data_IF_979397537817
#
_entry.id   IF_979397537817
#
_cell.length_a   1.000
_cell.length_b   1.000
_cell.length_c   1.000
_cell.angle_alpha   90.00
_cell.angle_beta   90.00
_cell.angle_gamma   90.00
#
_symmetry.space_group_name_H-M   'P 1'
#
loop_
_entity.id
_entity.type
_entity.pdbx_description
1 polymer ?
#
# COMPACT_ATOMS: atom_id res chain seq x y z
N UNK A 1 15.10 14.25 -0.82
CA UNK A 1 15.53 13.50 0.31
C UNK A 1 15.08 12.46 1.22
N UNK A 2 15.41 10.99 0.71
CA UNK A 2 14.26 9.73 1.24
C UNK A 2 14.57 9.80 2.67
N UNK A 3 16.05 9.58 2.86
CA UNK A 3 16.44 9.29 4.18
C UNK A 3 16.11 10.36 5.28
N UNK A 4 16.38 11.34 5.26
CA UNK A 4 15.70 12.46 6.46
C UNK A 4 14.58 12.36 6.49
N UNK A 5 13.23 12.23 5.43
CA UNK A 5 12.00 12.27 5.49
C UNK A 5 11.71 10.67 6.32
N UNK A 6 12.44 9.95 6.20
CA UNK A 6 12.44 8.65 6.83
C UNK A 6 12.71 8.69 8.28
N UNK A 7 13.77 9.38 8.26
CA UNK A 7 13.89 9.49 10.15
C UNK A 7 12.85 10.39 10.92
N UNK A 8 12.51 11.48 10.22
CA UNK A 8 11.46 12.55 10.71
C UNK A 8 10.25 11.74 10.68
N UNK A 9 9.76 11.02 9.70
CA UNK A 9 8.36 9.72 9.98
C UNK A 9 8.52 9.00 11.16
N UNK A 10 9.72 8.07 11.06
CA UNK A 10 10.11 7.04 11.91
C UNK A 10 9.77 7.61 13.17
N UNK A 11 10.90 8.91 13.85
CA UNK A 11 10.15 9.36 14.72
C UNK A 11 9.11 10.10 15.50
N UNK A 12 7.50 10.44 14.35
CA UNK A 12 6.83 10.23 14.96
C UNK A 12 5.79 9.18 15.00
N UNK A 13 6.32 8.04 13.94
CA UNK A 13 5.50 7.30 13.96
C UNK A 13 5.65 6.05 14.66
N UNK A 14 6.96 6.08 15.40
CA UNK A 14 7.11 4.94 16.30
C UNK A 14 8.11 5.47 17.81
N UNK A 15 7.26 6.31 18.42
CA UNK A 15 7.84 7.05 19.50
C UNK A 15 7.98 6.83 20.74
N UNK A 16 8.82 6.50 21.65
CA UNK A 16 8.92 5.92 22.31
C UNK A 16 9.26 4.12 22.22
N UNK A 17 9.38 3.58 21.04
CA UNK A 17 9.57 2.46 21.22
C UNK A 17 11.19 2.22 20.88
N UNK A 18 11.67 1.05 21.56
CA UNK A 18 13.11 0.54 21.55
C UNK A 18 13.35 -0.38 19.85
N UNK A 19 12.64 -0.12 19.18
CA UNK A 19 13.03 -0.51 18.00
C UNK A 19 11.67 -0.02 16.89
N UNK A 20 12.62 -0.17 15.53
CA UNK A 20 11.44 0.65 14.38
C UNK A 20 11.61 0.83 13.14
N UNK A 21 11.15 0.44 11.89
CA UNK A 21 11.14 0.13 10.34
C UNK A 21 9.76 0.67 9.82
N UNK A 22 10.72 1.60 8.94
CA UNK A 22 10.16 2.30 7.80
C UNK A 22 10.80 2.09 6.46
N UNK A 23 9.69 1.91 5.45
CA UNK A 23 10.22 1.70 4.00
C UNK A 23 9.43 2.82 3.05
N UNK A 24 10.25 3.44 2.57
CA UNK A 24 9.78 4.64 1.53
C UNK A 24 9.62 4.34 0.10
N UNK A 25 9.38 4.67 -0.89
CA UNK A 25 9.53 4.77 -2.18
C UNK A 25 11.20 4.80 -2.43
N UNK A 26 11.82 4.61 -2.10
CA UNK A 26 13.93 5.02 -2.51
C UNK A 26 14.55 4.43 -1.00
N UNK A 27 14.18 4.20 -0.47
CA UNK A 27 14.71 4.22 1.19
C UNK A 27 14.25 3.24 2.45
N UNK A 28 14.89 2.56 2.84
CA UNK A 28 14.34 1.81 4.25
C UNK A 28 15.35 2.44 5.20
N UNK A 29 14.67 2.62 6.89
CA UNK A 29 15.34 2.60 7.59
C UNK A 29 15.06 1.57 8.70
N UNK A 30 15.65 0.97 9.58
CA UNK A 30 15.59 0.20 10.60
C UNK A 30 16.43 0.74 11.89
N UNK A 31 15.72 1.05 12.95
CA UNK A 31 16.73 0.52 14.26
C UNK A 31 16.00 -0.27 15.18
N UNK A 32 16.69 -0.72 15.87
CA UNK A 32 16.45 -1.67 17.32
C UNK A 32 17.51 -1.61 18.37
N UNK A 33 17.13 -2.05 19.36
CA UNK A 33 17.74 -1.98 20.65
C UNK A 33 18.62 -3.49 21.21
N UNK A 34 18.41 -4.58 19.79
CA UNK A 34 19.08 -5.66 19.95
C UNK A 34 19.92 -5.88 18.48
N UNK A 35 20.72 -6.28 18.29
CA UNK A 35 21.50 -6.68 16.93
C UNK A 35 20.99 -7.45 15.74
N UNK A 36 20.76 -6.94 14.90
CA UNK A 36 20.33 -7.30 13.86
C UNK A 36 21.01 -7.26 12.29
N UNK A 37 22.53 -6.97 12.24
CA UNK A 37 23.21 -6.92 11.56
C UNK A 37 23.70 -8.13 11.22
N UNK A 38 23.75 -8.73 9.89
CA UNK A 38 24.20 -9.69 8.99
C UNK A 38 23.47 -10.97 9.34
N UNK A 39 21.80 -10.49 9.92
CA UNK A 39 20.78 -11.74 10.35
C UNK A 39 19.85 -11.58 9.54
N UNK A 40 19.63 -13.21 8.78
CA UNK A 40 18.53 -13.25 7.62
C UNK A 40 16.88 -13.27 7.97
N UNK A 41 16.34 -12.80 7.76
CA UNK A 41 15.04 -12.75 8.03
C UNK A 41 14.39 -12.32 6.67
N UNK A 42 13.24 -13.52 6.69
CA UNK A 42 12.41 -13.70 5.82
C UNK A 42 11.04 -13.46 6.08
N UNK A 43 10.87 -13.51 7.40
CA UNK A 43 9.16 -12.95 7.84
C UNK A 43 8.88 -12.01 6.81
N UNK A 44 7.56 -12.31 6.75
CA UNK A 44 6.90 -11.87 6.15
C UNK A 44 6.30 -10.31 6.69
N UNK A 45 6.69 -8.53 6.14
CA UNK A 45 6.10 -7.61 6.45
C UNK A 45 5.30 -7.21 6.00
N UNK A 46 5.04 -7.23 4.49
CA UNK A 46 4.49 -7.09 3.85
C UNK A 46 3.99 -7.81 2.58
N UNK A 47 2.48 -8.01 2.38
CA UNK A 47 1.96 -8.33 1.31
C UNK A 47 1.29 -7.76 0.38
N UNK A 48 1.03 -7.11 -0.84
CA UNK A 48 0.07 -6.50 -1.10
C UNK A 48 0.02 -7.11 -2.91
N UNK A 49 -1.46 -7.49 -3.30
CA UNK A 49 -1.80 -8.07 -4.49
C UNK A 49 -2.61 -6.91 -5.04
N UNK A 50 -2.15 -6.12 -6.40
CA UNK A 50 -3.42 -5.84 -7.35
C UNK A 50 -4.38 -6.63 -8.03
N UNK A 51 -5.52 -5.67 -8.62
CA UNK A 51 -6.66 -6.70 -8.83
C UNK A 51 -6.08 -7.29 -9.96
N UNK A 52 -6.87 -8.31 -10.62
CA UNK A 52 -6.50 -9.14 -11.88
C UNK A 52 -6.77 -8.17 -13.01
N UNK A 53 -5.67 -8.06 -13.80
CA UNK A 53 -5.77 -7.23 -15.18
C UNK A 53 -5.48 -7.92 -16.57
N UNK A 54 -6.04 -9.62 -16.40
CA UNK A 54 -5.99 -10.15 -17.54
C UNK A 54 -4.58 -10.43 -18.54
N UNK A 55 -3.34 -9.98 -17.81
CA UNK A 55 -2.63 -10.50 -18.12
C UNK A 55 -2.36 -12.07 -18.10
N UNK A 56 -1.38 -12.61 -18.87
CA UNK A 56 -0.88 -13.82 -18.70
C UNK A 56 0.08 -13.71 -17.33
N UNK A 57 -0.44 -14.45 -16.03
CA UNK A 57 0.56 -14.90 -15.24
C UNK A 57 2.10 -15.32 -15.69
N UNK A 58 1.99 -15.78 -16.37
CA UNK A 58 3.51 -16.41 -17.31
C UNK A 58 4.51 -15.25 -17.84
N UNK A 59 3.67 -14.00 -18.27
CA UNK A 59 4.94 -13.13 -18.23
C UNK A 59 5.25 -12.07 -17.30
N UNK A 60 4.84 -11.98 -16.29
CA UNK A 60 4.75 -12.28 -14.58
C UNK A 60 5.92 -12.96 -14.18
N UNK A 61 5.79 -14.15 -14.32
CA UNK A 61 6.65 -15.46 -13.91
C UNK A 61 7.87 -15.46 -14.60
N UNK A 62 8.20 -14.75 -15.37
CA UNK A 62 9.48 -14.93 -16.51
C UNK A 62 10.37 -13.53 -16.19
N UNK A 63 9.12 -12.73 -16.00
CA UNK A 63 10.48 -11.29 -15.18
C UNK A 63 10.47 -11.55 -13.73
N UNK A 64 9.61 -12.07 -12.63
CA UNK A 64 10.34 -12.93 -11.18
C UNK A 64 10.82 -13.40 -11.29
N UNK A 65 11.68 -15.10 -12.43
CA UNK A 65 12.48 -15.55 -12.66
C UNK A 65 13.59 -14.95 -12.92
N UNK A 66 14.09 -13.86 -13.45
CA UNK A 66 15.10 -12.80 -13.79
C UNK A 66 15.75 -12.38 -12.64
N UNK A 67 14.66 -11.80 -12.35
CA UNK A 67 14.89 -10.85 -10.96
C UNK A 67 15.47 -12.06 -9.47
N UNK A 68 15.18 -13.54 -10.43
CA UNK A 68 15.96 -14.39 -9.30
C UNK A 68 16.92 -15.19 -9.46
N UNK A 69 17.73 -14.60 -10.38
CA UNK A 69 18.79 -15.15 -11.23
C UNK A 69 20.20 -14.26 -10.25
N UNK A 70 21.38 -15.02 -10.45
CA UNK A 70 22.36 -14.56 -9.68
C UNK A 70 22.79 -12.75 -10.11
N UNK A 71 22.88 -11.99 -8.98
CA UNK A 71 22.87 -10.66 -9.10
C UNK A 71 22.86 -10.25 -7.98
N UNK A 72 24.04 -8.79 -7.89
CA UNK A 72 23.57 -7.70 -6.46
C UNK A 72 22.66 -7.81 -5.11
N UNK A 73 22.70 -7.10 -4.44
CA UNK A 73 22.09 -6.50 -3.80
C UNK A 73 20.64 -6.18 -4.01
N UNK A 74 20.59 -5.63 -5.09
CA UNK A 74 19.89 -4.62 -6.30
C UNK A 74 19.75 -5.41 -7.61
N UNK A 75 18.73 -5.28 -8.00
CA UNK A 75 18.09 -6.28 -9.28
C UNK A 75 16.66 -5.24 -9.91
N UNK A 76 17.08 -5.31 -11.18
CA UNK A 76 16.10 -4.80 -11.56
C UNK A 76 15.45 -5.40 -13.61
N UNK A 77 14.18 -5.69 -13.22
CA UNK A 77 14.16 -6.36 -14.95
C UNK A 77 12.79 -6.24 -15.25
N UNK A 78 12.43 -6.87 -16.74
CA UNK A 78 11.17 -6.70 -17.01
C UNK A 78 11.12 -6.60 -18.83
N UNK A 79 10.15 -6.65 -18.84
CA UNK A 79 9.56 -7.19 -20.66
C UNK A 79 8.75 -5.44 -21.24
N UNK A 80 8.16 -5.50 -22.12
CA UNK A 80 7.18 -4.36 -22.76
C UNK A 80 6.35 -4.29 -21.65
N UNK A 81 5.88 -5.39 -20.76
CA UNK A 81 4.49 -5.22 -20.38
C UNK A 81 4.60 -5.43 -18.74
N UNK A 82 5.66 -5.87 -18.13
CA UNK A 82 6.18 -6.44 -16.46
C UNK A 82 7.48 -5.49 -16.46
N UNK A 83 7.36 -4.99 -15.48
CA UNK A 83 8.69 -4.39 -14.66
C UNK A 83 8.75 -4.70 -13.47
N UNK A 84 9.98 -5.48 -12.92
CA UNK A 84 10.14 -5.77 -11.40
C UNK A 84 11.38 -5.26 -10.70
N UNK A 85 11.50 -5.29 -9.27
CA UNK A 85 12.51 -4.80 -8.70
C UNK A 85 12.70 -6.26 -7.86
N UNK A 86 13.92 -6.11 -7.44
CA UNK A 86 14.40 -6.76 -5.98
C UNK A 86 15.38 -6.23 -5.32
N UNK A 87 15.34 -5.65 -4.28
CA UNK A 87 16.45 -5.70 -3.17
C UNK A 87 16.63 -6.23 -1.89
N UNK A 88 17.78 -6.54 -1.22
CA UNK A 88 18.31 -6.78 -0.22
C UNK A 88 18.81 -5.90 0.77
N UNK A 89 18.66 -5.88 1.97
CA UNK A 89 19.36 -5.15 2.83
C UNK A 89 20.86 -5.39 2.79
N UNK A 90 21.68 -4.51 3.28
CA UNK A 90 23.24 -4.22 2.30
C UNK A 90 24.07 -5.05 3.35
N UNK A 91 23.15 -5.31 4.71
CA UNK A 91 24.13 -6.07 5.80
C UNK A 91 24.31 -7.85 5.38
N UNK A 92 23.32 -8.36 4.47
CA UNK A 92 23.51 -9.65 4.13
C UNK A 92 24.66 -10.02 3.29
N UNK A 93 25.19 -11.17 3.58
CA UNK A 93 25.69 -11.93 2.51
C UNK A 93 25.07 -12.30 0.80
N UNK A 94 26.03 -12.31 0.28
CA UNK A 94 25.33 -12.80 -1.33
C UNK A 94 24.35 -13.88 -1.11
N UNK A 95 24.59 -15.01 -0.55
CA UNK A 95 24.03 -16.63 -0.03
C UNK A 95 22.70 -15.77 0.41
N UNK A 96 22.99 -15.38 1.64
CA UNK A 96 21.09 -14.81 2.31
C UNK A 96 20.53 -14.27 2.07
N UNK A 97 21.47 -13.15 0.75
CA UNK A 97 20.58 -11.90 -0.39
C UNK A 97 19.63 -12.73 -1.47
N UNK A 98 20.11 -14.17 -1.59
CA UNK A 98 19.57 -14.85 -2.72
C UNK A 98 18.15 -15.76 -1.85
N UNK A 99 18.70 -16.55 -0.75
CA UNK A 99 17.65 -17.15 -0.48
C UNK A 99 16.45 -16.38 0.32
N UNK A 100 17.00 -14.97 0.70
CA UNK A 100 15.80 -14.02 0.83
C UNK A 100 14.85 -13.59 -0.27
N UNK A 101 15.91 -13.49 -1.18
CA UNK A 101 14.81 -13.02 -2.63
C UNK A 101 13.75 -14.23 -3.47
N UNK A 102 14.66 -15.14 -3.24
CA UNK A 102 14.13 -16.34 -3.47
C UNK A 102 12.62 -17.19 -2.96
N UNK A 103 12.86 -16.68 -1.53
CA UNK A 103 11.16 -16.59 -0.82
C UNK A 103 10.28 -15.72 -1.18
N UNK A 104 10.57 -14.61 -1.17
CA UNK A 104 10.24 -13.57 -1.65
C UNK A 104 9.37 -13.68 -3.00
N UNK A 105 10.11 -13.91 -3.76
CA UNK A 105 9.75 -14.26 -5.36
C UNK A 105 9.15 -15.16 -5.51
N UNK A 106 9.00 -16.14 -4.84
CA UNK A 106 7.96 -17.68 -4.64
C UNK A 106 6.45 -17.36 -4.50
N UNK A 107 6.70 -16.44 -3.49
CA UNK A 107 5.43 -15.76 -2.93
C UNK A 107 4.74 -14.73 -3.58
N UNK A 108 5.56 -14.19 -4.28
CA UNK A 108 4.79 -13.34 -5.29
C UNK A 108 3.81 -14.53 -6.38
N UNK A 109 4.74 -15.21 -6.81
CA UNK A 109 4.26 -16.58 -7.92
C UNK A 109 3.01 -17.05 -7.67
N UNK A 110 2.81 -17.34 -6.48
CA UNK A 110 1.85 -17.96 -5.83
C UNK A 110 0.93 -17.38 -5.44
N UNK A 111 1.22 -16.16 -4.49
CA UNK A 111 0.03 -15.46 -3.86
C UNK A 111 -0.53 -14.41 -4.82
N UNK A 112 0.43 -13.42 -5.76
CA UNK A 112 0.29 -12.64 -6.52
C UNK A 112 -0.19 -12.72 -7.90
N UNK A 113 -0.66 -14.25 -8.14
CA UNK A 113 -0.62 -14.64 -9.74
C UNK A 113 -1.87 -13.95 -10.74
N UNK A 114 -1.36 -13.95 -11.62
CA UNK A 114 -2.35 -12.70 -12.16
C UNK A 114 -2.96 -11.42 -12.14
N UNK A 115 -2.15 -11.35 -10.53
CA UNK A 115 -2.43 -9.19 -10.42
C UNK A 115 -1.59 -8.16 -11.12
N UNK A 116 -2.39 -7.12 -10.99
CA UNK A 116 -1.71 -5.85 -12.11
C UNK A 116 0.05 -5.25 -11.40
N UNK A 117 -0.31 -6.02 -10.04
CA UNK A 117 1.52 -5.75 -9.48
C UNK A 117 1.27 -6.50 -8.18
N UNK A 118 2.45 -6.59 -7.58
CA UNK A 118 2.22 -7.27 -6.31
C UNK A 118 3.63 -6.44 -5.72
N UNK A 119 3.69 -6.39 -4.18
CA UNK A 119 4.56 -6.27 -3.24
C UNK A 119 4.58 -7.16 -2.24
N UNK A 120 6.17 -7.86 -2.49
CA UNK A 120 6.49 -8.33 -0.94
C UNK A 120 7.60 -8.10 -0.69
N UNK A 121 7.35 -7.93 1.10
CA UNK A 121 8.14 -7.27 1.70
C UNK A 121 8.54 -8.20 3.04
N UNK A 122 9.92 -9.19 2.87
CA UNK A 122 10.74 -9.51 3.93
C UNK A 122 11.48 -8.76 4.80
N UNK A 123 11.31 -9.45 5.88
CA UNK A 123 12.42 -8.29 7.45
C UNK A 123 13.87 -7.75 6.75
N UNK A 124 14.21 -8.88 5.58
CA UNK A 124 15.77 -8.12 5.33
C UNK A 124 15.66 -8.31 3.41
N UNK A 125 14.87 -8.15 2.60
CA UNK A 125 14.52 -8.18 1.63
C UNK A 125 13.16 -7.73 0.59
N UNK A 126 12.92 -7.25 -0.41
CA UNK A 126 11.67 -7.13 -0.93
C UNK A 126 12.00 -7.54 -2.68
N UNK A 127 10.16 -7.95 -3.15
CA UNK A 127 10.54 -8.02 -4.45
C UNK A 127 9.04 -7.27 -4.74
N UNK A 128 9.25 -6.50 -6.10
CA UNK A 128 7.78 -6.12 -6.57
C UNK A 128 7.61 -6.05 -8.31
N UNK A 129 6.85 -5.91 -8.24
CA UNK A 129 6.25 -6.27 -9.50
C UNK A 129 5.03 -5.46 -10.13
N UNK A 130 5.17 -4.57 -11.47
CA UNK A 130 3.87 -3.78 -11.96
C UNK A 130 3.60 -3.94 -13.27
N UNK A 131 2.58 -3.85 -14.21
CA UNK A 131 2.35 -4.46 -15.47
C UNK A 131 1.99 -2.93 -16.12
N UNK A 132 2.14 -3.13 -16.89
CA UNK A 132 1.65 -1.67 -17.86
C UNK A 132 0.06 -1.82 -17.63
N UNK A 133 -0.66 -2.64 -17.78
CA UNK A 133 -2.21 -2.28 -16.90
C UNK A 133 -2.23 -1.43 -15.74
N UNK A 134 -1.28 -1.92 -14.75
CA UNK A 134 -1.64 -1.47 -13.27
C UNK A 134 -1.67 0.27 -13.84
N UNK A 135 -1.20 1.21 -14.36
CA UNK A 135 -1.09 2.45 -14.83
C UNK A 135 -3.15 3.28 -14.49
N UNK A 136 -4.16 2.24 -13.82
CA UNK A 136 -4.92 2.82 -14.05
C UNK A 136 -5.89 2.13 -12.51
N UNK A 137 -5.08 2.44 -11.29
CA UNK A 137 -5.24 2.32 -10.17
C UNK A 137 -5.15 3.51 -8.64
N UNK A 138 -5.42 4.90 -9.07
CA UNK A 138 -5.35 5.37 -7.93
C UNK A 138 -6.85 5.53 -7.78
N UNK A 139 -7.41 4.23 -7.03
CA UNK A 139 -7.97 4.15 -6.13
C UNK A 139 -7.14 4.51 -5.12
N UNK A 140 -7.00 5.64 -4.70
CA UNK A 140 -6.83 6.36 -2.89
C UNK A 140 -7.78 5.31 -2.57
N UNK A 141 -7.05 4.49 -1.49
CA UNK A 141 -7.35 3.88 -0.40
C UNK A 141 -7.73 4.56 0.86
N UNK A 142 -8.70 5.52 0.81
CA UNK A 142 -8.96 6.80 1.70
C UNK A 142 -9.47 5.50 3.12
N UNK A 143 -8.80 5.72 3.83
CA UNK A 143 -9.35 5.47 5.26
C UNK A 143 -10.65 6.93 4.87
N UNK A 144 -11.90 5.80 5.17
CA UNK A 144 -13.37 6.23 5.34
C UNK A 144 -13.56 8.01 5.10
N UNK A 145 -13.69 8.77 3.98
CA UNK A 145 -13.83 9.96 3.74
C UNK A 145 -14.15 9.64 2.41
N UNK A 146 -15.22 9.01 1.62
CA UNK A 146 -15.91 9.49 0.23
C UNK A 146 -15.99 10.72 0.20
N UNK A 147 -15.04 11.98 -0.42
CA UNK A 147 -15.71 12.64 -1.23
C UNK A 147 -15.45 12.62 -3.00
N UNK A 148 -16.48 11.90 -3.51
CA UNK A 148 -16.36 12.37 -4.92
C UNK A 148 -17.60 13.25 -5.67
N UNK A 149 -17.19 14.18 -6.10
CA UNK A 149 -17.85 15.50 -6.67
C UNK A 149 -19.26 15.08 -6.91
N UNK A 150 -19.80 13.88 -7.11
CA UNK A 150 -21.18 13.66 -7.52
C UNK A 150 -22.00 13.10 -6.66
N UNK A 151 -21.55 12.51 -5.75
CA UNK A 151 -22.47 11.95 -4.29
C UNK A 151 -22.15 12.89 -3.32
N UNK A 152 -21.28 13.96 -2.62
CA UNK A 152 -21.60 15.30 -2.26
C UNK A 152 -22.46 15.84 -2.86
N UNK A 153 -23.04 16.20 -4.08
CA UNK A 153 -24.19 16.98 -3.61
C UNK A 153 -25.85 16.25 -3.74
N UNK A 154 -25.64 14.92 -3.94
CA UNK A 154 -26.52 14.18 -3.71
C UNK A 154 -27.09 14.56 -2.00
N UNK A 155 -26.03 13.90 -1.33
CA UNK A 155 -25.95 14.21 0.26
C UNK A 155 -25.72 15.79 0.96
N UNK A 156 -25.89 16.59 0.26
CA UNK A 156 -25.90 18.25 0.41
C UNK A 156 -27.49 18.31 0.00
N UNK A 157 -28.19 18.28 -1.13
CA UNK A 157 -29.29 18.37 -1.78
C UNK A 157 -30.20 18.16 -0.60
N UNK A 158 -29.95 16.14 0.05
CA UNK A 158 -30.71 15.28 1.06
C UNK A 158 -30.68 15.96 2.25
N UNK A 159 -29.77 16.83 2.66
CA UNK A 159 -29.83 17.65 4.15
C UNK A 159 -30.31 18.84 3.75
N UNK A 160 -30.41 19.50 2.67
CA UNK A 160 -31.21 20.58 2.66
C UNK A 160 -32.56 20.78 2.08
N UNK A 161 -33.08 19.55 1.26
CA UNK A 161 -34.28 19.36 1.08
C UNK A 161 -35.15 18.72 3.09
N UNK A 162 -34.33 18.04 3.41
CA UNK A 162 -34.77 17.66 4.95
C UNK A 162 -35.02 18.68 5.46
N UNK A 163 -33.85 19.93 6.06
CA UNK A 163 -33.82 20.90 6.94
C UNK A 163 -35.14 22.09 6.35
N UNK A 164 -35.41 21.82 5.03
CA UNK A 164 -36.52 22.91 4.41
C UNK A 164 -38.04 22.01 5.02
N UNK A 165 -38.11 21.01 4.87
CA UNK A 165 -38.94 19.92 5.19
C UNK A 165 -39.44 20.48 6.71
N UNK A 166 -38.67 20.01 7.56
CA UNK A 166 -38.48 20.10 9.17
C UNK A 166 -39.45 21.38 9.58
N UNK A 167 -38.58 22.17 8.76
CA UNK A 167 -39.15 23.37 9.18
C UNK A 167 -40.24 24.03 8.53
N UNK A 168 -41.35 23.38 7.72
CA UNK A 168 -42.28 23.41 7.08
C UNK A 168 -43.59 23.22 8.22
N UNK A 169 -42.91 21.63 8.99
CA UNK A 169 -43.30 20.64 9.50
C UNK A 169 -43.26 21.51 11.02
N UNK A 170 -42.51 22.50 11.00
CA UNK A 170 -42.43 23.47 12.94
C UNK A 170 -43.20 24.15 12.74
N UNK A 171 -43.19 24.67 11.38
CA UNK A 171 -43.89 26.38 11.82
C UNK A 171 -45.10 25.76 11.53
N UNK A 172 -45.94 24.63 10.69
CA UNK A 172 -47.13 24.00 11.10
C UNK A 172 -47.63 23.83 12.01
N UNK A 173 -47.01 22.73 12.88
CA UNK A 173 -47.23 22.94 14.59
C UNK A 173 -47.69 24.16 15.65
N UNK A 174 -46.84 24.74 14.89
CA UNK A 174 -46.55 26.20 16.08
C UNK A 174 -47.80 27.15 15.61
N UNK A 175 -48.41 26.92 14.38
CA UNK A 175 -49.39 27.33 13.77
C UNK A 175 -50.65 26.87 14.48
N UNK A 176 -50.70 25.44 14.71
CA UNK A 176 -51.98 24.73 15.03
C UNK A 176 -51.33 24.73 16.93
N UNK A 177 -50.67 24.47 17.39
CA UNK A 177 -50.98 25.16 18.83
C UNK A 177 -50.54 25.93 19.40
N UNK A 178 -50.47 27.63 18.58
CA UNK A 178 -50.81 28.63 18.47
C UNK A 178 -51.84 28.81 18.49
N UNK A 179 -52.64 28.65 17.59
CA UNK A 179 -54.59 28.37 17.76
C UNK A 179 -55.31 27.78 18.77
N UNK A 180 -54.47 27.30 19.69
CA UNK A 180 -55.25 26.75 20.82
C UNK A 180 -54.90 27.53 22.22
N UNK A 181 -54.13 28.22 21.88
CA UNK A 181 -53.50 29.28 22.91
C UNK A 181 -54.44 30.69 22.91
N UNK A 182 -55.75 30.49 22.96
CA UNK A 182 -56.24 31.94 22.90
C UNK A 182 -57.26 31.52 23.53
#
# INVERSE_FOLDING_TARGET
MCVAKAVSSIGQLCSQNCGGALQLLGCFIKYDNTSFFGVEDKTCVLKKCGPSNGLDGDSMGRVLTSLNGAGGLYRVGGSSDVHGVAQCVGDLSMGQCQDCLSEAIGRLKSECSGAAYGDMFLGKCYARFVTSGAHFDTKSTHASSHFENEKTFALIIGLLAGVALLIIFLTFIRRIFGRNGK
#
